data_IF_214645200578
#
_entry.id   IF_214645200578
#
_cell.length_a   1.000
_cell.length_b   1.000
_cell.length_c   1.000
_cell.angle_alpha   90.00
_cell.angle_beta   90.00
_cell.angle_gamma   90.00
#
_symmetry.space_group_name_H-M   'P 1'
#
loop_
_entity.id
_entity.type
_entity.pdbx_description
1 polymer ?
#
# COMPACT_ATOMS: atom_id res chain seq x y z
N UNK A 1 20.98 5.49 43.12
CA UNK A 1 19.25 4.80 42.14
C UNK A 1 19.04 5.24 41.19
N UNK A 2 19.50 4.91 40.15
CA UNK A 2 19.35 5.02 38.94
C UNK A 2 18.09 3.71 38.50
N UNK A 3 17.17 4.59 38.19
CA UNK A 3 15.56 3.98 37.50
C UNK A 3 15.94 3.79 35.82
N UNK A 4 16.24 2.33 35.91
CA UNK A 4 15.99 1.96 34.24
C UNK A 4 15.03 1.69 33.65
N UNK A 5 14.28 2.60 32.93
CA UNK A 5 13.64 3.01 31.90
C UNK A 5 13.65 1.94 30.77
N UNK A 6 12.62 0.71 30.62
CA UNK A 6 12.61 -0.03 30.27
C UNK A 6 11.48 0.11 29.26
N UNK A 7 11.63 0.29 27.54
CA UNK A 7 10.60 0.91 26.86
C UNK A 7 9.60 -0.24 27.10
N UNK A 8 8.16 0.67 27.57
CA UNK A 8 7.09 -0.39 27.23
C UNK A 8 6.76 -1.11 26.22
N UNK A 9 6.91 -2.29 25.89
CA UNK A 9 6.83 -2.97 24.62
C UNK A 9 5.28 -2.47 24.01
N UNK A 10 4.79 -1.94 23.05
CA UNK A 10 3.47 -1.60 22.27
C UNK A 10 3.01 -3.05 22.32
N UNK A 11 1.83 -4.10 22.85
CA UNK A 11 1.62 -4.96 22.12
C UNK A 11 1.37 -4.91 21.09
N UNK A 12 1.79 -5.43 19.79
CA UNK A 12 1.23 -5.56 18.54
C UNK A 12 -0.34 -6.61 18.63
N UNK A 13 -1.16 -6.30 18.09
CA UNK A 13 -2.58 -6.70 18.16
C UNK A 13 -2.25 -8.26 17.81
N UNK A 14 -2.71 -8.92 18.37
CA UNK A 14 -2.87 -10.56 18.36
C UNK A 14 -3.55 -10.80 16.65
N UNK A 15 -3.00 -11.02 15.48
CA UNK A 15 -3.28 -11.53 14.42
C UNK A 15 -3.36 -13.08 14.16
N UNK A 16 -4.98 -14.01 13.83
CA UNK A 16 -4.65 -15.02 13.94
C UNK A 16 -5.74 -15.17 12.07
N UNK A 17 -6.00 -16.62 11.80
CA UNK A 17 -6.88 -17.00 10.85
C UNK A 17 -8.64 -17.38 11.87
N UNK A 18 -9.39 -17.06 11.02
CA UNK A 18 -10.60 -17.52 11.87
C UNK A 18 -11.00 -18.67 11.48
N UNK A 19 -11.07 -19.41 13.07
CA UNK A 19 -11.24 -20.92 13.17
C UNK A 19 -12.75 -21.01 12.37
N UNK A 20 -13.82 -20.29 12.00
CA UNK A 20 -15.19 -20.34 11.28
C UNK A 20 -14.55 -20.91 10.27
N UNK A 21 -13.53 -20.76 9.60
CA UNK A 21 -12.87 -20.96 8.01
C UNK A 21 -12.30 -22.47 8.00
N UNK A 22 -12.39 -23.08 8.63
CA UNK A 22 -11.48 -24.71 9.01
C UNK A 22 -11.52 -25.20 7.18
N UNK A 23 -11.35 -24.56 6.44
CA UNK A 23 -11.04 -25.05 4.57
C UNK A 23 -9.76 -25.36 4.23
N UNK A 24 -9.40 -25.54 3.35
CA UNK A 24 -8.39 -26.36 2.68
C UNK A 24 -7.70 -24.75 2.12
N UNK A 25 -8.58 -24.05 2.37
CA UNK A 25 -8.10 -22.46 2.15
C UNK A 25 -7.65 -21.96 3.39
N UNK A 26 -7.68 -21.50 4.47
CA UNK A 26 -7.67 -21.28 5.71
C UNK A 26 -6.38 -21.89 6.21
N UNK A 27 -6.39 -23.27 5.56
CA UNK A 27 -4.98 -23.64 5.72
C UNK A 27 -3.53 -23.34 4.93
N UNK A 28 -3.52 -23.47 3.70
CA UNK A 28 -2.59 -22.91 2.91
C UNK A 28 -2.56 -21.05 3.33
N UNK A 29 -3.32 -20.05 3.43
CA UNK A 29 -3.85 -18.94 4.04
C UNK A 29 -2.34 -18.90 5.36
N UNK A 30 -2.56 -19.91 6.18
CA UNK A 30 -1.73 -20.13 7.62
C UNK A 30 -0.50 -20.58 7.51
N UNK A 31 -0.44 -21.04 6.25
CA UNK A 31 1.00 -21.52 5.74
C UNK A 31 1.65 -20.49 5.01
N UNK A 32 0.97 -19.64 4.41
CA UNK A 32 1.37 -18.81 2.89
C UNK A 32 1.93 -17.34 4.02
N UNK A 33 1.39 -16.91 5.50
CA UNK A 33 1.89 -15.97 5.81
C UNK A 33 1.94 -16.35 7.62
N UNK A 34 2.33 -17.68 7.49
CA UNK A 34 3.14 -17.78 9.03
C UNK A 34 2.16 -17.68 10.24
N UNK A 35 0.69 -17.42 10.24
CA UNK A 35 -0.17 -16.87 10.98
C UNK A 35 -1.32 -18.20 11.78
N UNK A 36 -1.33 -17.81 13.10
CA UNK A 36 -1.81 -19.26 13.79
C UNK A 36 -3.31 -19.18 13.76
N UNK A 37 -4.17 -20.37 13.34
CA UNK A 37 -6.01 -20.50 13.58
C UNK A 37 -5.78 -20.54 14.93
N UNK A 38 -7.02 -19.28 14.74
CA UNK A 38 -7.62 -19.06 16.58
C UNK A 38 -8.72 -19.95 17.10
N UNK A 39 -8.46 -20.62 17.30
CA UNK A 39 -9.33 -22.40 17.48
C UNK A 39 -10.12 -21.73 18.87
N UNK A 40 -9.87 -20.83 19.45
CA UNK A 40 -9.97 -20.64 20.84
C UNK A 40 -10.47 -18.85 20.79
N UNK A 41 -10.37 -18.42 19.57
CA UNK A 41 -11.44 -16.69 19.60
C UNK A 41 -10.87 -15.92 20.61
N UNK A 42 -9.72 -15.77 20.49
CA UNK A 42 -8.77 -15.39 21.47
C UNK A 42 -8.33 -13.75 20.56
N UNK A 43 -7.83 -13.93 18.94
CA UNK A 43 -7.05 -12.97 18.58
C UNK A 43 -8.29 -11.64 18.68
N UNK A 44 -7.72 -10.91 19.06
CA UNK A 44 -8.17 -9.46 18.44
C UNK A 44 -8.43 -9.00 16.83
N UNK A 45 -7.84 -9.48 16.15
CA UNK A 45 -7.72 -9.49 14.64
C UNK A 45 -8.23 -10.93 14.01
N UNK A 46 -8.70 -11.11 13.06
CA UNK A 46 -8.92 -12.25 12.54
C UNK A 46 -8.87 -12.37 10.71
N UNK A 47 -8.23 -12.95 10.21
CA UNK A 47 -8.47 -13.18 8.95
C UNK A 47 -9.76 -14.01 8.24
N UNK A 48 -10.61 -13.66 7.77
CA UNK A 48 -11.54 -14.73 7.10
C UNK A 48 -12.30 -14.62 5.93
N UNK A 49 -13.23 -15.26 5.54
CA UNK A 49 -14.14 -15.58 4.16
C UNK A 49 -14.94 -14.41 4.81
N UNK A 50 -15.52 -13.34 3.88
CA UNK A 50 -16.99 -12.63 3.95
C UNK A 50 -17.70 -12.37 2.79
N UNK A 51 -18.94 -12.72 2.80
CA UNK A 51 -19.88 -12.97 1.89
C UNK A 51 -20.79 -11.62 1.68
N UNK A 52 -20.37 -10.91 0.63
CA UNK A 52 -21.07 -9.50 0.76
C UNK A 52 -22.39 -10.00 -0.44
N UNK A 53 -23.50 -8.99 0.53
CA UNK A 53 -24.77 -9.28 -0.41
C UNK A 53 -25.23 -8.73 -2.02
N UNK A 54 -25.04 -9.88 -2.24
CA UNK A 54 -25.36 -9.76 -4.01
C UNK A 54 -23.92 -10.15 -4.36
N UNK A 55 -22.93 -10.44 -3.74
CA UNK A 55 -22.00 -11.05 -4.75
C UNK A 55 -21.47 -12.43 -4.01
N UNK A 56 -21.59 -13.64 -5.00
CA UNK A 56 -21.12 -14.95 -4.47
C UNK A 56 -19.90 -14.98 -4.55
N UNK A 57 -19.30 -13.89 -4.58
CA UNK A 57 -17.57 -14.86 -4.36
C UNK A 57 -17.31 -14.00 -3.03
N UNK A 58 -16.90 -14.94 -2.05
CA UNK A 58 -16.29 -14.67 -1.02
C UNK A 58 -14.96 -14.12 -0.66
N UNK A 59 -15.01 -12.68 0.02
CA UNK A 59 -13.55 -11.81 -0.16
C UNK A 59 -12.81 -12.73 1.37
N UNK A 60 -11.50 -12.29 1.13
CA UNK A 60 -10.69 -11.98 2.40
C UNK A 60 -11.26 -10.94 2.83
N UNK A 61 -11.50 -11.20 4.28
CA UNK A 61 -11.53 -9.65 5.03
C UNK A 61 -10.76 -10.32 6.51
N UNK A 62 -10.47 -8.51 7.22
CA UNK A 62 -10.00 -8.51 8.34
C UNK A 62 -11.50 -8.27 9.02
N UNK A 63 -11.54 -9.09 10.45
CA UNK A 63 -12.40 -8.85 11.13
C UNK A 63 -11.76 -8.26 12.55
N UNK A 64 -12.38 -7.23 12.98
CA UNK A 64 -12.07 -6.51 14.41
C UNK A 64 -13.49 -6.54 15.19
N UNK A 65 -13.14 -6.25 16.43
CA UNK A 65 -14.98 -6.15 17.43
C UNK A 65 -15.30 -5.46 17.39
N UNK A 66 -14.89 -4.56 16.87
CA UNK A 66 -15.32 -2.98 17.20
C UNK A 66 -15.67 -2.49 15.65
N UNK A 67 -15.18 -2.92 14.81
CA UNK A 67 -15.22 -2.51 13.07
C UNK A 67 -16.56 -3.44 12.14
N UNK A 68 -16.71 -3.44 11.29
CA UNK A 68 -17.20 -3.96 9.94
C UNK A 68 -16.04 -4.58 9.39
N UNK A 69 -15.90 -5.52 8.77
CA UNK A 69 -15.18 -6.17 7.83
C UNK A 69 -14.30 -5.42 7.34
N UNK A 70 -13.43 -5.55 7.09
CA UNK A 70 -12.30 -4.54 5.93
C UNK A 70 -11.70 -5.52 4.50
N UNK A 71 -12.10 -5.48 3.67
CA UNK A 71 -11.71 -6.20 2.90
C UNK A 71 -11.10 -5.35 1.32
N UNK A 72 -10.47 -5.94 0.47
CA UNK A 72 -10.03 -4.82 -0.82
C UNK A 72 -10.71 -5.36 -2.40
N UNK A 73 -11.20 -4.74 -2.62
CA UNK A 73 -12.22 -4.74 -4.11
C UNK A 73 -11.72 -4.42 -5.29
N UNK A 74 -11.22 -4.97 -6.36
CA UNK A 74 -10.60 -3.87 -7.15
C UNK A 74 -11.70 -3.98 -8.63
N UNK A 75 -13.08 -4.67 -8.59
CA UNK A 75 -13.77 -5.10 -9.39
C UNK A 75 -15.07 -3.92 -9.54
N UNK A 76 -15.49 -3.81 -8.37
CA UNK A 76 -16.52 -3.27 -7.55
C UNK A 76 -16.58 -2.25 -6.57
N UNK A 77 -17.26 -1.41 -6.37
CA UNK A 77 -17.04 -0.07 -5.67
C UNK A 77 -16.31 1.14 -5.61
N UNK A 78 -15.64 2.17 -4.53
CA UNK A 78 -14.92 3.35 -5.21
C UNK A 78 -14.40 2.96 -6.36
N UNK A 79 -13.05 1.98 -5.88
CA UNK A 79 -12.18 2.07 -6.96
C UNK A 79 -12.29 2.02 -8.50
N UNK A 80 -13.27 1.32 -9.23
CA UNK A 80 -13.67 0.92 -10.10
C UNK A 80 -14.74 2.24 -10.74
N UNK A 81 -15.10 3.32 -9.51
CA UNK A 81 -15.82 4.64 -9.75
C UNK A 81 -14.36 5.19 -9.91
N UNK A 82 -13.43 5.39 -9.34
CA UNK A 82 -12.10 6.15 -9.51
C UNK A 82 -11.65 5.92 -10.95
N UNK A 83 -11.28 4.72 -11.37
CA UNK A 83 -10.77 4.81 -13.02
C UNK A 83 -11.95 5.37 -14.03
N UNK A 84 -13.13 4.73 -13.93
CA UNK A 84 -14.17 5.70 -14.39
C UNK A 84 -14.13 7.18 -14.11
N UNK A 85 -13.94 7.70 -13.65
CA UNK A 85 -14.17 9.62 -13.08
C UNK A 85 -12.78 10.00 -12.23
N UNK A 86 -12.10 9.37 -11.60
CA UNK A 86 -10.81 9.94 -11.44
C UNK A 86 -9.98 10.79 -11.93
N UNK A 87 -10.08 11.74 -13.48
CA UNK A 87 -9.36 12.46 -13.93
C UNK A 87 -8.23 12.35 -14.25
N UNK A 88 -8.08 11.12 -14.73
CA UNK A 88 -7.05 10.70 -16.06
C UNK A 88 -5.72 11.22 -15.59
N UNK A 89 -4.58 11.05 -16.42
CA UNK A 89 -3.68 11.35 -16.94
C UNK A 89 -3.19 12.72 -15.69
N UNK A 90 -4.23 14.06 -15.92
CA UNK A 90 -4.03 14.81 -15.48
C UNK A 90 -4.01 14.99 -13.49
N UNK A 91 -4.13 13.75 -12.85
CA UNK A 91 -4.07 13.78 -11.39
C UNK A 91 -2.70 14.08 -10.71
N UNK A 92 -2.48 15.04 -10.36
CA UNK A 92 -1.26 15.46 -9.31
C UNK A 92 -0.42 14.01 -8.94
N UNK A 93 -0.95 12.59 -8.39
CA UNK A 93 -0.36 11.25 -8.46
C UNK A 93 0.16 11.12 -9.43
N UNK A 94 -0.71 11.07 -10.77
CA UNK A 94 -0.61 10.44 -11.60
C UNK A 94 0.85 11.48 -12.68
N UNK A 95 1.13 12.67 -12.74
CA UNK A 95 2.14 13.63 -12.81
C UNK A 95 3.61 13.36 -11.81
N UNK A 96 3.18 13.39 -10.88
CA UNK A 96 4.34 13.12 -9.95
C UNK A 96 4.78 11.66 -10.35
N UNK A 97 4.42 10.61 -11.28
CA UNK A 97 5.39 9.72 -11.50
C UNK A 97 6.44 10.00 -12.47
N UNK A 98 5.56 11.08 -13.48
CA UNK A 98 6.69 11.89 -15.03
C UNK A 98 6.57 10.37 -15.76
N UNK A 99 7.43 10.92 -16.97
CA UNK A 99 7.42 10.33 -18.08
C UNK A 99 8.93 10.17 -18.59
N UNK A 100 9.64 9.03 -18.54
CA UNK A 100 10.71 8.72 -19.77
C UNK A 100 11.16 9.34 -20.92
N UNK A 101 11.87 9.28 -21.85
CA UNK A 101 12.14 9.49 -22.75
C UNK A 101 11.38 8.66 -24.02
N UNK A 102 11.65 7.42 -23.42
CA UNK A 102 10.84 6.41 -23.88
C UNK A 102 9.94 5.70 -23.08
N UNK A 103 8.70 5.79 -23.44
CA UNK A 103 7.25 4.84 -22.59
C UNK A 103 7.45 5.80 -21.06
N UNK A 104 7.04 4.84 -20.19
CA UNK A 104 6.40 5.20 -18.64
C UNK A 104 7.19 4.44 -17.91
N UNK A 105 7.84 4.91 -16.67
CA UNK A 105 8.66 4.45 -15.91
C UNK A 105 7.86 2.83 -15.34
N UNK A 106 9.11 2.27 -14.87
CA UNK A 106 8.39 1.33 -13.88
C UNK A 106 7.99 1.83 -12.33
N UNK A 107 7.37 1.64 -11.85
CA UNK A 107 6.91 2.06 -10.47
C UNK A 107 7.05 0.92 -9.15
N UNK A 108 7.62 1.05 -8.23
CA UNK A 108 7.38 0.56 -6.85
C UNK A 108 6.63 1.15 -5.65
N UNK A 109 5.41 0.66 -5.56
CA UNK A 109 4.87 1.57 -4.04
C UNK A 109 5.30 1.13 -3.13
N UNK A 110 6.13 2.00 -2.27
CA UNK A 110 7.01 1.58 -1.36
C UNK A 110 5.87 1.25 0.04
N UNK A 111 4.90 1.66 -0.10
CA UNK A 111 3.83 2.03 0.60
C UNK A 111 2.50 1.63 0.60
N UNK A 112 2.49 0.48 -0.08
CA UNK A 112 0.58 0.20 -1.13
C UNK A 112 -0.58 0.34 -0.17
N UNK A 113 -0.52 -0.20 1.30
CA UNK A 113 -1.59 -0.23 2.06
C UNK A 113 -2.42 -0.96 1.30
N UNK A 114 -3.87 -0.31 1.05
CA UNK A 114 -5.12 -0.79 0.79
C UNK A 114 -5.04 -1.17 -1.37
N UNK A 115 -4.05 -0.47 -1.37
CA UNK A 115 -3.05 -0.50 -2.93
C UNK A 115 -4.44 0.60 -4.04
N UNK A 116 -4.55 1.65 -3.33
CA UNK A 116 -5.75 2.80 -4.18
C UNK A 116 -4.85 3.70 -4.80
N UNK A 117 -3.77 3.99 -4.60
CA UNK A 117 -2.82 4.72 -5.19
C UNK A 117 -1.74 4.01 -6.60
N UNK A 118 -1.42 2.70 -5.82
CA UNK A 118 -0.95 1.80 -7.02
C UNK A 118 -2.08 1.34 -8.05
N UNK A 119 -3.41 1.55 -7.54
CA UNK A 119 -4.37 0.90 -8.98
C UNK A 119 -5.02 2.17 -9.75
N UNK A 120 -4.67 3.52 -8.97
CA UNK A 120 -4.98 4.66 -9.90
C UNK A 120 -3.71 4.87 -11.02
N UNK A 121 -2.50 4.45 -10.18
CA UNK A 121 -1.30 4.64 -11.29
C UNK A 121 -1.33 3.56 -12.51
N UNK A 122 -1.03 2.29 -11.81
CA UNK A 122 -1.92 1.81 -12.88
C UNK A 122 -2.82 1.73 -13.94
N UNK A 123 -3.85 2.65 -13.83
CA UNK A 123 -4.47 2.71 -14.55
C UNK A 123 -4.60 3.64 -15.57
N UNK A 124 -3.57 4.09 -15.35
CA UNK A 124 -2.67 4.72 -16.45
C UNK A 124 -1.48 4.17 -16.96
N UNK A 125 -1.36 3.17 -17.51
CA UNK A 125 -0.46 2.44 -18.02
C UNK A 125 0.67 1.87 -17.18
N UNK A 126 0.85 2.31 -15.97
CA UNK A 126 2.26 2.07 -15.41
C UNK A 126 2.03 0.54 -14.91
N UNK A 127 3.31 0.12 -14.99
CA UNK A 127 3.77 -1.24 -14.04
C UNK A 127 4.13 -0.90 -12.72
N UNK A 128 3.58 -1.73 -11.88
CA UNK A 128 3.30 -0.94 -10.43
C UNK A 128 4.11 -2.39 -9.91
N UNK A 129 4.96 -2.41 -8.81
CA UNK A 129 5.11 -3.59 -8.37
C UNK A 129 4.82 -2.52 -6.47
N UNK A 130 3.84 -3.10 -5.72
CA UNK A 130 3.38 -3.11 -4.82
C UNK A 130 4.42 -3.64 -3.80
N UNK A 131 5.09 -3.11 -2.67
CA UNK A 131 5.48 -3.95 -1.34
C UNK A 131 4.59 -3.05 -0.19
N UNK A 132 4.42 -4.11 0.70
CA UNK A 132 3.92 -3.97 2.06
C UNK A 132 3.80 -4.90 3.31
N UNK A 133 4.73 -4.57 4.30
CA UNK A 133 5.38 -4.37 5.40
C UNK A 133 3.89 -5.84 6.10
N UNK A 134 3.06 -5.25 6.50
CA UNK A 134 1.24 -5.71 7.19
C UNK A 134 1.08 -6.90 6.13
N UNK A 135 1.36 -8.14 7.28
CA UNK A 135 0.72 -9.41 6.56
C UNK A 135 -0.65 -9.60 6.52
N UNK A 136 -1.53 -8.93 7.60
CA UNK A 136 -2.96 -8.81 7.35
C UNK A 136 -2.69 -8.10 6.13
N UNK A 137 -2.82 -6.69 5.63
CA UNK A 137 -2.79 -5.84 4.16
C UNK A 137 -2.22 -6.47 3.15
N UNK A 138 -1.42 -7.47 3.30
CA UNK A 138 -0.49 -7.92 1.93
C UNK A 138 -1.45 -9.23 1.91
N UNK A 139 -2.23 -9.85 2.91
CA UNK A 139 -2.66 -11.04 2.47
C UNK A 139 -4.29 -10.73 1.98
N UNK A 140 -5.04 -9.41 2.46
CA UNK A 140 -6.08 -8.86 1.44
C UNK A 140 -5.84 -8.39 0.12
N UNK A 141 -4.50 -7.88 -0.57
CA UNK A 141 -4.21 -6.91 -1.79
C UNK A 141 -4.14 -8.45 -2.20
N UNK A 142 -3.44 -9.83 -1.94
CA UNK A 142 -2.86 -10.85 -2.86
C UNK A 142 -4.55 -11.30 -2.44
N UNK A 143 -5.27 -11.82 -2.35
CA UNK A 143 -6.72 -11.62 -2.41
C UNK A 143 -7.76 -11.45 -3.33
N UNK A 144 -7.43 -10.08 -3.13
CA UNK A 144 -8.31 -8.79 -4.07
C UNK A 144 -7.45 -9.35 -5.40
N UNK A 145 -6.11 -9.54 -5.70
CA UNK A 145 -5.37 -9.01 -6.85
C UNK A 145 -6.33 -10.53 -7.53
N UNK A 146 -5.88 -11.62 -7.11
CA UNK A 146 -6.41 -12.97 -7.37
C UNK A 146 -7.47 -13.49 -7.69
N UNK A 147 -8.74 -12.77 -7.15
CA UNK A 147 -9.84 -12.98 -7.37
C UNK A 147 -10.50 -11.77 -8.23
N UNK A 148 -9.73 -10.90 -8.53
CA UNK A 148 -9.83 -9.75 -9.80
C UNK A 148 -9.31 -10.79 -11.00
N UNK A 149 -8.41 -10.93 -10.97
CA UNK A 149 -7.56 -11.72 -11.99
C UNK A 149 -8.52 -12.89 -12.55
N UNK A 150 -8.94 -13.57 -11.64
CA UNK A 150 -10.09 -15.40 -11.98
C UNK A 150 -11.13 -14.83 -12.61
N UNK A 151 -12.06 -13.29 -11.74
CA UNK A 151 -12.98 -13.24 -11.84
C UNK A 151 -13.39 -12.56 -13.46
N UNK A 152 -12.16 -12.08 -14.24
CA UNK A 152 -11.96 -11.01 -15.37
C UNK A 152 -11.54 -12.07 -16.72
N UNK A 153 -10.42 -13.26 -16.36
CA UNK A 153 -9.99 -13.92 -17.03
C UNK A 153 -11.69 -15.17 -17.33
N UNK A 154 -12.44 -15.15 -16.31
CA UNK A 154 -13.29 -16.38 -16.70
C UNK A 154 -14.82 -15.87 -17.41
N UNK A 155 -14.44 -14.66 -17.44
CA UNK A 155 -15.94 -14.23 -18.48
C UNK A 155 -15.45 -14.04 -19.90
N UNK A 156 -16.30 -14.81 -20.43
CA UNK A 156 -16.32 -14.92 -22.20
C UNK A 156 -17.62 -14.17 -22.76
N UNK A 157 -18.41 -12.94 -21.75
CA UNK A 157 -19.65 -12.49 -22.83
C UNK A 157 -19.25 -11.02 -22.63
N UNK A 158 -20.51 -10.16 -22.96
CA UNK A 158 -20.22 -8.81 -22.84
C UNK A 158 -20.20 -8.13 -21.99
N UNK A 159 -20.05 -8.66 -20.49
CA UNK A 159 -19.43 -8.54 -19.21
C UNK A 159 -17.55 -8.37 -18.72
N UNK A 160 -17.57 -8.49 -19.89
CA UNK A 160 -15.46 -8.59 -19.70
C UNK A 160 -15.21 -7.54 -19.87
N UNK A 161 -14.21 -7.48 -19.32
CA UNK A 161 -13.27 -5.80 -19.19
C UNK A 161 -11.47 -6.05 -19.25
N UNK A 162 -11.67 -6.08 -20.29
CA UNK A 162 -10.32 -6.05 -21.07
C UNK A 162 -8.96 -4.98 -20.25
N UNK A 163 -9.60 -4.02 -20.26
CA UNK A 163 -9.06 -2.59 -19.23
C UNK A 163 -8.46 -2.67 -18.23
N UNK A 164 -9.86 -3.25 -17.48
CA UNK A 164 -9.30 -3.76 -15.93
C UNK A 164 -8.54 -4.79 -15.75
N UNK A 165 -8.51 -5.84 -16.55
CA UNK A 165 -7.53 -7.27 -16.42
C UNK A 165 -6.38 -6.54 -17.08
N UNK A 166 -6.36 -6.26 -17.87
CA UNK A 166 -4.37 -5.49 -18.23
C UNK A 166 -4.40 -4.45 -16.98
N UNK A 167 -5.04 -3.57 -16.38
CA UNK A 167 -4.79 -2.99 -15.11
C UNK A 167 -4.35 -4.07 -14.01
N UNK A 168 -4.73 -4.64 -13.60
CA UNK A 168 -4.96 -5.69 -12.05
C UNK A 168 -3.60 -6.37 -12.91
N UNK A 169 -3.13 -6.97 -14.68
CA UNK A 169 -2.16 -7.30 -14.85
C UNK A 169 -0.88 -6.60 -14.39
N UNK A 170 -1.04 -5.94 -14.69
CA UNK A 170 0.18 -4.32 -14.25
C UNK A 170 0.47 -4.23 -12.80
N UNK A 171 -0.06 -4.72 -12.12
CA UNK A 171 0.06 -4.90 -10.75
C UNK A 171 0.47 -6.16 -10.34
N UNK A 172 1.51 -6.02 -9.61
CA UNK A 172 2.41 -7.32 -8.82
C UNK A 172 3.05 -6.88 -7.08
N UNK A 173 2.40 -7.87 -6.15
CA UNK A 173 2.45 -7.82 -4.49
C UNK A 173 3.74 -8.39 -4.05
N UNK A 174 4.38 -7.64 -3.29
CA UNK A 174 5.59 -8.35 -2.42
C UNK A 174 5.57 -7.86 -1.13
N UNK A 175 5.20 -9.13 -0.07
CA UNK A 175 5.23 -8.92 1.25
C UNK A 175 6.46 -8.73 1.96
N UNK A 176 6.93 -7.74 2.34
CA UNK A 176 8.54 -7.50 2.94
C UNK A 176 8.19 -5.63 3.74
N UNK A 177 9.03 -5.57 4.44
CA UNK A 177 9.57 -4.42 4.95
C UNK A 177 9.78 -3.87 3.84
N UNK A 178 9.95 -2.40 3.17
CA UNK A 178 10.09 -1.69 2.02
C UNK A 178 11.37 -1.57 2.42
N UNK A 179 12.10 -1.03 3.27
CA UNK A 179 13.73 -0.30 3.40
C UNK A 179 14.18 -1.51 2.91
N UNK A 180 14.22 -2.68 4.02
CA UNK A 180 14.98 -4.07 3.48
C UNK A 180 14.91 -4.39 2.10
N UNK A 181 13.77 -4.58 2.21
CA UNK A 181 13.00 -4.96 0.35
C UNK A 181 14.49 -4.22 -0.76
N UNK A 182 14.47 -2.98 -0.54
CA UNK A 182 15.11 -2.13 -1.55
C UNK A 182 16.51 -2.22 -1.30
N UNK A 183 17.07 -2.26 -0.40
CA UNK A 183 18.49 -2.15 0.16
C UNK A 183 18.89 -4.17 -0.45
N UNK A 184 18.40 -4.90 0.06
CA UNK A 184 18.64 -6.46 -0.11
C UNK A 184 19.01 -6.81 -1.47
N UNK A 185 17.25 -6.70 -2.10
CA UNK A 185 16.67 -7.05 -3.52
C UNK A 185 17.24 -6.19 -4.62
N UNK A 186 17.90 -4.77 -4.47
CA UNK A 186 18.46 -3.78 -5.08
C UNK A 186 17.73 -3.74 -6.47
N UNK A 187 15.88 -4.00 -6.47
CA UNK A 187 15.18 -4.12 -7.45
C UNK A 187 15.17 -3.08 -8.52
N UNK A 188 15.47 -3.47 -9.95
CA UNK A 188 15.42 -2.53 -11.24
C UNK A 188 14.18 -1.36 -11.28
N UNK A 189 14.17 -0.52 -10.54
CA UNK A 189 13.16 0.39 -10.46
C UNK A 189 13.63 2.15 -10.84
N UNK A 190 12.19 2.49 -11.55
CA UNK A 190 12.60 4.00 -11.94
C UNK A 190 12.33 5.04 -11.40
N UNK A 191 10.39 4.55 -10.34
CA UNK A 191 10.21 5.71 -9.51
C UNK A 191 9.77 4.97 -8.64
N UNK A 192 10.49 4.80 -7.24
CA UNK A 192 9.48 4.40 -5.94
C UNK A 192 8.83 5.91 -5.53
N UNK A 193 7.28 5.25 -5.42
CA UNK A 193 6.53 6.02 -4.58
C UNK A 193 6.82 5.71 -3.27
N UNK A 194 6.28 6.86 -1.84
CA UNK A 194 5.79 6.21 -0.80
C UNK A 194 4.55 7.45 -0.33
N UNK A 195 3.64 6.55 0.28
CA UNK A 195 2.91 7.73 1.33
C UNK A 195 2.52 7.24 2.78
N UNK A 196 3.77 7.88 3.75
CA UNK A 196 4.08 6.90 4.59
C UNK A 196 3.38 8.06 5.69
N UNK A 197 2.41 6.78 6.94
CA UNK A 197 1.87 7.56 7.22
C UNK A 197 1.82 8.69 8.29
N UNK A 198 1.76 10.24 8.14
CA UNK A 198 1.72 11.17 8.81
C UNK A 198 0.91 11.31 10.16
N UNK A 199 1.90 10.88 11.55
CA UNK A 199 0.75 11.60 12.53
C UNK A 199 0.02 12.61 12.41
N UNK A 200 -1.70 12.26 12.05
CA UNK A 200 -2.32 13.34 12.15
C UNK A 200 -2.48 14.23 13.26
N UNK A 201 -2.76 15.29 13.16
CA UNK A 201 -2.89 15.92 15.30
C UNK A 201 -4.53 15.86 14.81
N UNK A 202 -5.09 15.08 16.39
CA UNK A 202 -6.64 14.76 16.50
C UNK A 202 -7.45 15.73 16.31
N UNK A 203 -7.33 16.04 14.22
CA UNK A 203 -8.93 16.72 14.59
C UNK A 203 -9.72 15.72 13.23
N UNK A 204 -10.53 14.89 13.09
CA UNK A 204 -11.46 14.86 12.64
C UNK A 204 -12.47 13.09 13.13
N UNK A 205 -13.77 13.67 13.47
CA UNK A 205 -14.05 12.52 13.59
C UNK A 205 -15.02 11.93 12.37
N UNK A 206 -14.14 11.32 11.52
CA UNK A 206 -14.73 10.16 10.61
C UNK A 206 -13.95 9.46 10.49
N UNK A 207 -12.96 9.27 10.71
CA UNK A 207 -11.79 8.13 10.16
C UNK A 207 -12.95 7.19 10.40
N UNK A 208 -13.71 6.17 9.28
CA UNK A 208 -14.20 4.93 9.54
C UNK A 208 -13.33 4.16 10.10
N UNK A 209 -14.60 3.49 10.96
CA UNK A 209 -13.80 2.98 12.51
C UNK A 209 -13.25 1.29 11.93
N UNK A 210 -13.12 0.98 10.81
CA UNK A 210 -12.09 0.06 9.06
C UNK A 210 -10.76 0.54 9.32
N UNK A 211 -10.90 2.15 9.35
CA UNK A 211 -9.70 2.49 8.86
C UNK A 211 -8.76 2.94 9.98
N UNK A 212 -9.63 3.03 11.45
CA UNK A 212 -8.77 3.08 12.45
C UNK A 212 -7.90 1.44 13.07
N UNK A 213 -8.89 0.57 12.66
CA UNK A 213 -8.52 -0.90 12.78
C UNK A 213 -7.19 -1.17 12.08
N UNK A 214 -7.13 -0.65 11.00
CA UNK A 214 -5.99 -0.93 9.96
C UNK A 214 -4.73 -0.07 10.61
N UNK A 215 -5.53 0.95 10.88
CA UNK A 215 -4.24 1.78 11.51
C UNK A 215 -3.14 1.57 12.72
N UNK A 216 -4.35 1.07 13.72
CA UNK A 216 -4.10 0.20 14.84
C UNK A 216 -3.00 -1.03 14.64
N UNK A 217 -2.95 -1.75 14.00
CA UNK A 217 -2.15 -2.50 13.35
C UNK A 217 -1.12 -2.88 12.36
N UNK A 218 -1.34 -1.59 11.46
CA UNK A 218 0.23 -1.14 10.71
C UNK A 218 0.94 -0.40 11.59
N UNK A 219 0.17 0.72 12.72
CA UNK A 219 1.56 1.06 13.53
C UNK A 219 1.95 2.21 12.98
N UNK A 220 1.89 3.68 13.61
CA UNK A 220 2.97 4.36 13.01
C UNK A 220 4.02 4.20 12.19
N UNK A 221 4.70 4.88 10.61
CA UNK A 221 5.42 5.03 10.08
C UNK A 221 6.98 5.79 10.95
N UNK A 222 7.42 5.07 11.66
CA UNK A 222 8.46 6.05 12.57
C UNK A 222 9.65 5.82 11.82
N UNK A 223 9.96 5.31 10.49
CA UNK A 223 10.77 4.14 9.89
C UNK A 223 10.64 5.45 8.40
N UNK A 224 10.10 6.67 8.35
CA UNK A 224 9.88 6.96 6.86
C UNK A 224 11.33 7.87 6.37
N UNK A 225 12.06 7.78 7.65
CA UNK A 225 13.36 8.60 6.96
C UNK A 225 14.31 7.09 6.34
N UNK A 226 14.35 6.04 7.03
CA UNK A 226 15.12 5.08 6.36
C UNK A 226 14.46 4.62 5.48
N UNK A 227 12.95 4.85 4.99
CA UNK A 227 12.40 4.09 3.91
C UNK A 227 13.09 5.23 2.82
N UNK A 228 13.08 6.71 3.53
CA UNK A 228 13.64 7.35 1.98
C UNK A 228 14.88 7.40 1.60
N UNK A 229 15.82 7.25 2.57
CA UNK A 229 17.39 6.75 2.41
C UNK A 229 17.22 5.90 1.70
N UNK A 230 16.76 4.88 1.66
CA UNK A 230 16.74 3.16 0.97
C UNK A 230 16.48 3.93 -0.17
N UNK A 231 15.22 4.06 -0.56
CA UNK A 231 14.29 4.78 -2.02
C UNK A 231 15.70 5.55 -3.14
N UNK A 232 15.67 6.67 -1.86
CA UNK A 232 16.87 7.36 -2.78
C UNK A 232 18.38 6.86 -3.44
N UNK A 233 18.49 5.97 -2.54
CA UNK A 233 20.10 4.96 -3.11
C UNK A 233 19.83 3.87 -4.17
N UNK A 234 18.42 3.61 -4.27
CA UNK A 234 17.72 2.81 -5.49
C UNK A 234 16.94 3.28 -6.60
N UNK A 235 16.09 4.31 -6.30
CA UNK A 235 15.23 4.69 -7.73
C UNK A 235 16.53 5.13 -8.43
N UNK A 236 16.26 4.57 -10.21
CA UNK A 236 16.49 5.01 -11.13
C UNK A 236 16.50 6.88 -12.12
N UNK A 237 15.13 7.37 -11.48
CA UNK A 237 14.60 8.24 -11.92
C UNK A 237 14.45 9.13 -11.15
N UNK A 238 13.25 8.89 -10.40
CA UNK A 238 13.00 9.58 -8.86
C UNK A 238 12.39 9.24 -7.98
N UNK A 239 12.25 9.73 -6.75
CA UNK A 239 11.56 9.47 -5.62
C UNK A 239 10.36 10.28 -5.72
N UNK A 240 9.08 9.81 -5.04
CA UNK A 240 7.80 10.85 -4.97
C UNK A 240 7.76 10.08 -3.54
N UNK A 241 7.47 11.35 -2.67
CA UNK A 241 6.65 11.08 -1.21
C UNK A 241 5.40 11.80 -1.09
N UNK A 242 4.18 11.54 -1.04
CA UNK A 242 2.99 11.71 -0.20
C UNK A 242 3.16 12.44 0.95
N UNK A 243 2.38 13.90 0.37
CA UNK A 243 2.36 14.73 2.21
C UNK A 243 0.90 15.26 2.06
N UNK A 244 0.67 15.15 3.78
CA UNK A 244 -0.21 16.21 3.57
C UNK A 244 0.22 17.98 3.16
N UNK A 245 -0.36 18.75 2.55
CA UNK A 245 0.02 20.17 1.77
C UNK A 245 0.95 20.59 2.59
N UNK A 246 0.58 21.14 3.77
CA UNK A 246 1.27 22.04 4.77
C UNK A 246 1.90 20.82 5.99
N UNK A 247 2.32 20.12 5.81
CA UNK A 247 3.25 18.69 6.23
C UNK A 247 5.04 18.91 6.03
N UNK A 248 5.65 19.38 7.22
CA UNK A 248 7.03 19.20 6.65
C UNK A 248 7.66 18.59 5.38
N UNK A 249 8.41 18.33 4.98
CA UNK A 249 8.98 17.29 4.36
C UNK A 249 9.84 16.45 5.20
N UNK A 250 9.69 15.38 5.10
CA UNK A 250 10.63 14.00 5.97
C UNK A 250 12.28 14.45 5.86
N UNK A 251 12.26 14.52 6.85
CA UNK A 251 14.39 15.45 7.37
C UNK A 251 15.28 13.91 7.49
N UNK A 252 16.47 14.04 6.12
CA UNK A 252 17.16 13.24 6.43
C UNK A 252 18.61 13.70 6.80
N UNK A 253 19.48 12.90 7.82
CA UNK A 253 20.55 13.03 8.39
C UNK A 253 21.61 14.12 7.47
N UNK A 254 21.40 14.42 6.24
CA UNK A 254 22.02 15.17 5.36
C UNK A 254 20.96 16.29 5.09
N UNK A 255 20.62 17.48 5.57
CA UNK A 255 20.01 18.40 5.58
C UNK A 255 19.83 18.91 4.00
N UNK A 256 21.11 18.61 3.28
CA UNK A 256 20.76 18.96 1.54
C UNK A 256 19.89 17.84 0.39
N UNK A 257 19.43 16.84 1.14
CA UNK A 257 18.66 15.80 0.17
C UNK A 257 17.53 16.47 0.61
N UNK A 258 17.05 17.48 0.02
CA UNK A 258 15.47 18.33 -0.17
C UNK A 258 15.02 17.71 -1.38
N UNK A 259 13.70 17.49 -1.59
CA UNK A 259 13.03 17.49 -2.60
C UNK A 259 13.20 18.55 -3.80
N UNK A 260 13.62 18.04 -5.23
CA UNK A 260 13.93 18.72 -5.92
C UNK A 260 12.87 19.69 -6.83
N UNK A 261 11.41 19.33 -6.38
CA UNK A 261 10.15 19.79 -7.29
C UNK A 261 8.91 19.37 -6.58
N UNK A 262 7.82 20.17 -6.62
CA UNK A 262 6.47 19.98 -5.55
C UNK A 262 5.50 19.97 -6.83
N UNK A 263 4.92 18.29 -6.50
CA UNK A 263 2.86 18.94 -6.73
C UNK A 263 1.98 18.86 -6.39
N UNK A 264 1.82 20.14 -5.85
CA UNK A 264 0.54 20.24 -4.94
C UNK A 264 -1.04 20.00 -4.98
N UNK A 265 -2.23 20.03 -4.39
CA UNK A 265 -3.11 19.54 -4.47
C UNK A 265 -4.03 20.62 -3.26
N UNK A 266 -5.24 20.55 -3.52
CA UNK A 266 -5.88 21.38 -2.52
C UNK A 266 -5.07 20.79 -0.77
N UNK A 267 -5.61 19.74 -0.54
CA UNK A 267 -5.24 18.71 0.64
C UNK A 267 -3.86 17.82 0.36
N UNK A 268 -2.73 17.91 -0.41
CA UNK A 268 -1.94 16.49 -0.66
C UNK A 268 -0.59 17.57 -1.49
N UNK A 269 0.17 17.17 -1.51
CA UNK A 269 1.60 17.39 -1.82
C UNK A 269 2.26 16.62 -1.92
N UNK A 270 3.33 16.12 -3.14
CA UNK A 270 4.04 15.55 -3.91
C UNK A 270 4.86 15.81 -3.88
N UNK A 271 6.22 15.32 -2.90
CA UNK A 271 7.90 16.08 -3.09
C UNK A 271 8.57 15.15 -3.64
N UNK A 272 9.05 15.72 -5.04
CA UNK A 272 9.71 15.13 -5.49
C UNK A 272 11.21 15.39 -5.63
N UNK A 273 12.14 13.97 -5.67
CA UNK A 273 13.64 13.90 -5.04
C UNK A 273 13.80 13.09 -6.69
N UNK A 274 14.21 14.11 -7.79
CA UNK A 274 15.13 14.10 -8.88
C UNK A 274 16.34 13.26 -9.04
N UNK A 275 16.84 11.81 -9.21
CA UNK A 275 18.03 10.97 -9.03
C UNK A 275 19.11 11.96 -9.73
N UNK A 276 18.95 12.60 -10.95
CA UNK A 276 19.63 12.78 -11.82
C UNK A 276 20.17 14.16 -11.15
N UNK A 277 19.38 15.20 -10.45
CA UNK A 277 19.63 16.52 -9.72
C UNK A 277 20.65 16.11 -8.77
N UNK A 278 19.76 15.16 -7.94
CA UNK A 278 20.73 14.81 -7.09
C UNK A 278 22.41 14.41 -6.78
N UNK A 279 22.48 13.56 -7.90
CA UNK A 279 23.65 13.12 -8.43
C UNK A 279 24.54 14.28 -9.08
N UNK A 280 24.09 14.93 -10.01
CA UNK A 280 24.58 16.59 -10.67
C UNK A 280 25.06 17.26 -9.20
N UNK A 281 24.05 16.96 -8.13
CA UNK A 281 24.47 18.11 -6.80
C UNK A 281 25.83 17.85 -5.98
N UNK A 282 26.24 15.93 -6.70
CA UNK A 282 26.99 15.34 -5.59
C UNK A 282 26.28 14.75 -4.20
N UNK A 283 25.24 14.47 -4.04
CA UNK A 283 24.53 14.56 -3.08
C UNK A 283 23.97 12.80 -3.35
N UNK A 284 24.32 12.11 -4.14
CA UNK A 284 24.10 10.75 -4.09
C UNK A 284 25.47 9.82 -5.07
#
# INVERSE_FOLDING_TARGET
>A
MSETNTPSSQATASLAISHLTESKAARLLSERFNLPIDSQQTAEMTLGWHLVKKDPIPKLALFHQDSGPVFIDFISGKKAHRRHFGGGKGQPLVRAMGKLKEGLPTILDATAGMGGDSFVIASQGFKVQMVERSIAVAALLEDALKRAQESLQNRSDETSDPELLSIIMSMSLVQADSANYLLSQTPVVDVIYMDPMYPEKKKNAATKKEMKALQNLVGPDRDSENLLQAALQTASYRVVVKRPKNAPIIQLENPLLIPSAEISSPNTRYDIYSIKALKAAGLL
#
